data_IF_334555464730
#
_entry.id   IF_334555464730
#
_cell.length_a   1.000
_cell.length_b   1.000
_cell.length_c   1.000
_cell.angle_alpha   90.00
_cell.angle_beta   90.00
_cell.angle_gamma   90.00
#
_symmetry.space_group_name_H-M   'P 1'
#
loop_
_entity.id
_entity.type
_entity.pdbx_description
1 polymer ?
#
# COMPACT_ATOMS: atom_id res chain seq x y z
N UNK A 1 18.77 -10.88 -25.76
CA UNK A 1 19.34 -11.27 -24.69
C UNK A 1 19.83 -10.71 -23.52
N UNK A 2 20.21 -9.73 -23.29
CA UNK A 2 21.07 -8.79 -22.65
C UNK A 2 20.17 -7.90 -21.66
N UNK A 3 19.25 -7.44 -22.01
CA UNK A 3 17.80 -6.69 -21.32
C UNK A 3 16.97 -7.41 -20.38
N UNK A 4 16.66 -8.39 -20.91
CA UNK A 4 15.73 -9.56 -20.11
C UNK A 4 16.65 -10.29 -18.66
N UNK A 5 17.80 -10.06 -18.64
CA UNK A 5 18.68 -10.45 -17.90
C UNK A 5 18.64 -9.44 -16.62
N UNK A 6 19.01 -8.16 -17.31
CA UNK A 6 19.30 -7.11 -16.21
C UNK A 6 18.05 -6.87 -16.09
N UNK A 7 16.75 -7.04 -16.43
CA UNK A 7 15.47 -6.65 -15.80
C UNK A 7 15.22 -7.14 -14.85
N UNK A 8 15.14 -9.12 -14.77
CA UNK A 8 15.52 -10.05 -14.36
C UNK A 8 16.16 -9.85 -12.84
N UNK A 9 17.28 -9.68 -13.21
CA UNK A 9 18.18 -8.92 -12.21
C UNK A 9 17.59 -7.88 -11.21
N UNK A 10 17.31 -6.90 -11.99
CA UNK A 10 16.83 -5.62 -10.99
C UNK A 10 15.52 -6.28 -10.00
N UNK A 11 14.33 -6.82 -10.88
CA UNK A 11 13.32 -7.20 -9.88
C UNK A 11 13.68 -8.25 -8.83
N UNK A 12 14.59 -8.78 -9.23
CA UNK A 12 14.92 -10.03 -7.79
C UNK A 12 16.07 -9.25 -6.59
N UNK A 13 16.96 -8.15 -7.11
CA UNK A 13 17.74 -6.95 -6.52
C UNK A 13 16.36 -6.55 -5.56
N UNK A 14 15.93 -5.71 -6.29
CA UNK A 14 14.41 -4.87 -5.56
C UNK A 14 13.88 -5.23 -4.28
N UNK A 15 13.43 -6.77 -5.09
CA UNK A 15 12.77 -7.81 -4.20
C UNK A 15 13.36 -8.16 -2.47
N UNK A 16 14.62 -8.69 -2.94
CA UNK A 16 15.59 -9.17 -1.58
C UNK A 16 16.51 -7.65 -0.89
N UNK A 17 16.99 -6.76 -1.34
CA UNK A 17 17.62 -5.73 -0.84
C UNK A 17 16.35 -5.09 -0.10
N UNK A 18 15.21 -4.60 -0.74
CA UNK A 18 13.72 -4.09 0.23
C UNK A 18 13.79 -4.92 1.52
N UNK A 19 13.33 -6.39 1.44
CA UNK A 19 13.18 -7.49 2.51
C UNK A 19 14.42 -7.79 3.67
N UNK A 20 15.31 -7.95 3.41
CA UNK A 20 16.50 -7.70 3.88
C UNK A 20 16.65 -6.15 5.05
N UNK A 21 16.84 -5.06 4.46
CA UNK A 21 16.46 -4.05 4.82
C UNK A 21 15.46 -3.29 6.15
N UNK A 22 14.42 -4.12 5.62
CA UNK A 22 13.06 -4.09 6.36
C UNK A 22 12.96 -5.29 7.76
N UNK A 23 13.56 -6.62 7.35
CA UNK A 23 13.60 -7.25 8.72
C UNK A 23 14.69 -6.89 9.53
N UNK A 24 16.13 -6.65 8.78
CA UNK A 24 16.99 -5.73 9.32
C UNK A 24 16.32 -4.25 10.75
N UNK A 25 15.56 -3.83 10.48
CA UNK A 25 15.24 -2.34 10.56
C UNK A 25 14.38 -2.82 11.49
N UNK A 26 13.52 -4.26 11.04
CA UNK A 26 12.03 -4.34 12.10
C UNK A 26 12.73 -5.35 13.42
N UNK A 27 13.89 -6.19 12.95
CA UNK A 27 14.31 -7.11 13.97
C UNK A 27 15.30 -6.18 14.94
N UNK A 28 16.01 -5.49 14.53
CA UNK A 28 17.11 -4.83 15.12
C UNK A 28 17.05 -3.69 15.46
N UNK A 29 16.00 -2.96 15.66
CA UNK A 29 15.63 -1.62 15.88
C UNK A 29 14.19 -1.82 16.35
N UNK A 30 13.13 -1.60 15.44
CA UNK A 30 12.02 -1.41 15.60
C UNK A 30 11.24 -2.63 17.02
N UNK A 31 11.40 -3.97 16.79
CA UNK A 31 10.66 -4.63 18.06
C UNK A 31 11.36 -4.80 19.32
N UNK A 32 12.98 -4.48 19.39
CA UNK A 32 13.58 -4.60 20.63
C UNK A 32 13.28 -3.11 21.13
N UNK A 33 13.24 -1.45 20.84
CA UNK A 33 13.25 -0.45 21.18
C UNK A 33 11.24 -0.40 21.27
N UNK A 34 10.74 -0.84 20.15
CA UNK A 34 9.33 -0.15 20.39
C UNK A 34 7.94 -1.68 20.76
N UNK A 35 8.61 -2.42 20.13
CA UNK A 35 7.37 -3.73 20.12
C UNK A 35 7.15 -4.35 22.14
N UNK A 36 8.55 -4.36 22.55
CA UNK A 36 8.19 -5.04 23.83
C UNK A 36 7.42 -3.86 25.23
N UNK A 37 7.56 -2.61 24.95
CA UNK A 37 7.04 -1.47 25.29
C UNK A 37 5.30 -1.47 24.78
N UNK A 38 5.25 -1.61 23.68
CA UNK A 38 3.68 -1.48 22.95
C UNK A 38 3.52 -2.70 23.50
N UNK A 39 3.37 -3.67 23.73
CA UNK A 39 3.48 -5.00 24.20
C UNK A 39 2.82 -5.30 25.81
N UNK A 40 3.67 -4.64 26.29
CA UNK A 40 3.59 -4.51 28.05
C UNK A 40 2.16 -3.36 28.04
N UNK A 41 2.26 -2.21 27.49
CA UNK A 41 1.06 -1.42 27.36
C UNK A 41 -0.48 -1.94 27.11
N UNK A 42 -0.45 -2.76 25.98
CA UNK A 42 -1.50 -3.41 25.22
C UNK A 42 -1.94 -4.33 26.83
N UNK A 43 -1.01 -5.34 27.35
CA UNK A 43 -1.90 -5.41 28.14
C UNK A 43 -2.21 -5.22 29.74
N UNK A 44 -1.39 -4.26 29.77
CA UNK A 44 -1.82 -3.64 31.09
C UNK A 44 -2.78 -2.21 30.45
N UNK A 45 -3.43 -2.29 29.33
CA UNK A 45 -4.94 -1.68 29.08
C UNK A 45 -4.34 0.01 28.64
N UNK A 46 -3.25 0.37 28.65
CA UNK A 46 -2.93 1.20 28.51
C UNK A 46 -3.10 1.97 26.74
N UNK A 47 -2.81 1.18 26.22
CA UNK A 47 -3.11 1.07 24.30
C UNK A 47 -3.91 -0.05 23.80
N UNK A 48 -5.20 0.31 23.24
CA UNK A 48 -5.99 -0.62 22.81
C UNK A 48 -5.44 -1.39 21.57
N UNK A 49 -5.78 -3.25 22.09
CA UNK A 49 -5.23 -3.94 21.46
C UNK A 49 -5.41 -3.69 19.79
N UNK A 50 -5.92 -2.83 19.33
CA UNK A 50 -6.04 -3.16 17.87
C UNK A 50 -4.79 -2.43 16.99
N UNK A 51 -4.20 -1.72 18.05
CA UNK A 51 -2.58 -1.35 17.62
C UNK A 51 -1.49 -2.68 17.79
N UNK A 52 -2.02 -3.23 18.49
CA UNK A 52 -0.42 -4.51 18.69
C UNK A 52 -1.33 -5.44 17.60
N UNK A 53 -2.54 -5.65 16.68
CA UNK A 53 -2.62 -6.67 15.61
C UNK A 53 -1.98 -5.53 14.74
N UNK A 54 -2.10 -4.39 14.66
CA UNK A 54 -1.69 -3.43 13.32
C UNK A 54 0.28 -3.66 13.64
N UNK A 55 0.85 -4.06 14.32
CA UNK A 55 2.64 -3.98 14.67
C UNK A 55 2.53 -5.10 14.46
N UNK A 56 2.04 -6.28 14.97
CA UNK A 56 1.83 -7.76 14.27
C UNK A 56 1.71 -7.79 12.81
N UNK A 57 1.09 -6.85 12.52
CA UNK A 57 0.60 -7.04 10.76
C UNK A 57 2.36 -6.46 10.01
N UNK A 58 2.83 -5.24 10.53
CA UNK A 58 4.15 -4.80 10.64
C UNK A 58 5.20 -5.54 10.62
N UNK A 59 5.12 -6.05 11.77
CA UNK A 59 6.45 -7.42 11.41
C UNK A 59 6.06 -8.34 10.71
N UNK A 60 4.85 -9.05 10.50
CA UNK A 60 5.08 -10.26 9.83
C UNK A 60 4.69 -10.18 8.41
N UNK A 61 4.17 -9.31 8.18
CA UNK A 61 4.08 -9.11 6.40
C UNK A 61 5.12 -9.20 5.88
N UNK A 62 6.43 -8.43 5.61
CA UNK A 62 7.86 -8.45 5.13
C UNK A 62 8.44 -10.01 5.12
N UNK A 63 8.13 -10.61 6.87
CA UNK A 63 9.04 -11.82 6.90
C UNK A 63 7.87 -12.95 6.34
N UNK A 64 6.66 -12.76 6.52
CA UNK A 64 5.86 -13.86 5.48
C UNK A 64 5.92 -13.42 4.14
N UNK A 65 5.89 -12.67 3.50
CA UNK A 65 6.56 -12.40 1.81
C UNK A 65 7.57 -13.13 1.64
N UNK A 66 8.68 -12.76 2.08
CA UNK A 66 10.09 -12.65 2.25
C UNK A 66 9.93 -14.20 2.36
N UNK A 67 9.73 -15.11 3.04
CA UNK A 67 9.65 -16.80 3.05
C UNK A 67 8.65 -16.85 1.68
N UNK A 68 7.61 -16.54 1.32
CA UNK A 68 6.37 -17.42 0.09
C UNK A 68 7.39 -16.61 -1.28
N UNK A 69 8.22 -15.45 -0.89
CA UNK A 69 8.73 -15.42 -2.07
C UNK A 69 10.14 -15.89 -2.53
N UNK A 70 10.83 -16.31 -1.55
CA UNK A 70 12.18 -17.32 -1.44
C UNK A 70 11.90 -18.86 -1.61
N UNK A 71 10.37 -19.11 -1.59
CA UNK A 71 9.89 -20.38 -1.40
C UNK A 71 9.51 -20.85 -2.81
N UNK A 72 8.21 -20.41 -3.08
CA UNK A 72 7.32 -19.90 -4.57
C UNK A 72 7.88 -19.28 -5.81
N UNK A 73 8.80 -18.30 -5.52
CA UNK A 73 8.54 -17.48 -6.98
C UNK A 73 10.16 -17.48 -7.00
N UNK A 74 11.27 -17.74 -6.25
CA UNK A 74 12.49 -17.55 -6.37
C UNK A 74 13.07 -17.94 -7.74
N UNK A 75 12.74 -18.43 -8.61
CA UNK A 75 13.20 -18.64 -10.18
C UNK A 75 12.34 -17.66 -11.00
N UNK A 76 11.50 -16.59 -10.69
CA UNK A 76 10.32 -15.91 -11.38
C UNK A 76 10.52 -14.58 -10.94
N UNK A 77 11.52 -14.03 -11.19
CA UNK A 77 12.00 -12.64 -10.75
C UNK A 77 10.92 -11.73 -11.35
N UNK A 78 9.97 -11.81 -12.31
CA UNK A 78 8.93 -10.81 -12.17
C UNK A 78 7.52 -11.07 -11.34
N UNK A 79 7.46 -12.35 -10.92
CA UNK A 79 6.42 -12.45 -10.05
C UNK A 79 7.16 -11.78 -8.69
N UNK A 80 7.76 -11.85 -7.87
CA UNK A 80 8.77 -11.32 -6.97
C UNK A 80 8.78 -9.96 -6.58
N UNK A 81 8.42 -8.91 -8.19
CA UNK A 81 8.72 -7.76 -8.53
C UNK A 81 6.93 -7.70 -7.99
N UNK A 82 5.75 -8.26 -8.75
CA UNK A 82 4.95 -8.20 -8.62
C UNK A 82 3.96 -8.31 -6.94
N UNK A 83 4.78 -9.61 -6.53
CA UNK A 83 4.61 -9.91 -4.76
C UNK A 83 4.90 -8.73 -4.16
N UNK A 84 5.88 -8.21 -4.18
CA UNK A 84 6.46 -6.82 -3.32
C UNK A 84 5.54 -5.74 -3.71
N UNK A 85 5.39 -4.91 -5.19
CA UNK A 85 4.77 -3.72 -4.87
C UNK A 85 3.30 -4.07 -5.55
N UNK A 86 2.98 -5.31 -5.60
CA UNK A 86 1.18 -5.58 -5.89
C UNK A 86 0.55 -5.78 -4.70
N UNK A 87 1.21 -6.99 -3.50
CA UNK A 87 0.75 -7.26 -2.45
C UNK A 87 1.23 -6.79 -1.12
N UNK A 88 2.75 -7.01 -0.82
CA UNK A 88 3.10 -6.35 0.38
C UNK A 88 3.62 -5.30 0.87
N UNK A 89 3.97 -4.38 -0.30
CA UNK A 89 4.09 -2.90 0.46
C UNK A 89 2.73 -2.61 0.20
N UNK A 90 1.89 -2.26 -0.32
CA UNK A 90 0.50 -2.08 0.14
C UNK A 90 -0.23 -2.69 1.47
N UNK A 91 -0.17 -3.92 1.49
CA UNK A 91 -0.46 -4.30 2.73
C UNK A 91 0.21 -3.63 4.26
N UNK A 92 1.68 -3.51 3.77
CA UNK A 92 2.95 -2.87 4.61
C UNK A 92 1.96 -1.61 5.34
N UNK A 93 1.86 -0.94 4.10
CA UNK A 93 1.06 0.97 3.98
C UNK A 93 0.38 0.70 4.57
N UNK A 94 -0.81 -0.14 4.51
CA UNK A 94 -2.05 -0.28 5.48
C UNK A 94 -1.92 -0.36 6.59
N UNK A 95 -0.82 -0.74 7.66
CA UNK A 95 -0.99 -1.52 8.92
C UNK A 95 -0.37 -0.06 8.90
N UNK A 96 0.76 0.84 8.20
CA UNK A 96 1.06 1.58 8.79
C UNK A 96 0.25 2.74 9.05
N UNK A 97 -0.24 3.05 8.18
CA UNK A 97 -1.60 4.56 7.81
C UNK A 97 -2.29 4.07 9.20
N UNK A 98 -2.62 3.15 9.68
CA UNK A 98 -3.70 2.23 10.72
C UNK A 98 -3.21 2.51 12.01
N UNK A 99 -2.05 1.80 12.03
CA UNK A 99 -0.78 2.35 13.14
C UNK A 99 -0.77 3.52 13.62
N UNK A 100 0.09 4.91 12.68
CA UNK A 100 0.52 6.12 12.66
C UNK A 100 -0.15 7.06 12.43
N UNK A 101 -1.84 6.76 11.70
CA UNK A 101 -2.53 7.90 10.48
C UNK A 101 -4.19 7.88 11.12
N UNK A 102 -4.27 6.70 11.38
CA UNK A 102 -5.79 6.63 11.56
C UNK A 102 -5.56 5.85 13.11
N UNK A 103 -5.86 7.50 13.91
CA UNK A 103 -6.40 6.38 15.42
C UNK A 103 -7.64 6.20 15.28
N UNK A 104 -8.59 6.69 14.62
CA UNK A 104 -9.90 6.21 14.87
C UNK A 104 -10.51 5.98 13.10
N UNK A 105 -11.06 5.17 13.09
CA UNK A 105 -11.79 4.30 12.16
C UNK A 105 -13.16 4.99 12.29
N UNK A 106 -13.96 5.82 11.02
CA UNK A 106 -14.72 6.14 10.78
C UNK A 106 -15.40 4.79 9.64
N UNK A 107 -16.92 5.00 9.26
CA UNK A 107 -17.16 4.03 8.67
C UNK A 107 -16.93 4.06 7.43
N UNK A 108 -17.10 5.36 6.86
CA UNK A 108 -16.35 5.13 5.26
C UNK A 108 -14.83 5.24 5.27
N UNK A 109 -13.88 5.58 6.06
CA UNK A 109 -12.66 5.16 6.07
C UNK A 109 -12.35 3.67 6.31
N UNK A 110 -12.98 2.79 7.02
CA UNK A 110 -13.18 1.32 7.20
C UNK A 110 -13.77 0.69 5.19
N UNK A 111 -14.61 1.42 5.16
CA UNK A 111 -15.58 0.86 3.86
C UNK A 111 -13.74 0.94 2.54
N UNK A 112 -13.49 2.15 2.57
CA UNK A 112 -11.64 2.50 1.85
C UNK A 112 -10.50 1.44 1.66
N UNK A 113 -10.50 1.29 3.39
CA UNK A 113 -9.25 0.25 3.83
C UNK A 113 -9.61 -0.95 3.20
N UNK A 114 -10.98 -1.95 3.68
CA UNK A 114 -11.44 -2.91 3.12
C UNK A 114 -11.24 -3.16 1.55
N UNK A 115 -11.79 -2.15 1.01
CA UNK A 115 -11.74 -2.46 -0.50
C UNK A 115 -10.39 -2.42 -0.79
N UNK A 116 -8.98 -2.20 -0.30
CA UNK A 116 -8.03 -1.90 -0.93
C UNK A 116 -7.82 -3.34 -0.47
N UNK A 117 -7.62 -3.88 1.00
CA UNK A 117 -7.76 -4.98 1.53
C UNK A 117 -8.02 -6.08 0.59
N UNK A 118 -9.13 -6.14 -0.01
CA UNK A 118 -10.27 -7.25 -0.84
C UNK A 118 -9.64 -7.20 -2.00
N UNK A 119 -9.09 -5.92 -2.50
CA UNK A 119 -8.17 -5.28 -3.72
C UNK A 119 -6.61 -6.44 -4.07
N UNK A 120 -5.95 -6.09 -2.77
CA UNK A 120 -4.71 -6.79 -2.15
C UNK A 120 -4.66 -8.83 -2.14
N UNK A 121 -5.85 -8.98 -1.71
CA UNK A 121 -6.13 -10.38 -1.89
C UNK A 121 -6.95 -11.08 -3.24
N UNK A 122 -7.49 -10.01 -3.46
CA UNK A 122 -7.85 -10.68 -5.47
C UNK A 122 -6.27 -10.86 -6.24
N UNK A 123 -5.42 -9.71 -6.27
CA UNK A 123 -4.33 -9.61 -6.38
C UNK A 123 -3.37 -10.61 -6.51
N UNK A 124 -3.10 -10.77 -5.10
CA UNK A 124 -2.38 -12.11 -4.45
C UNK A 124 -3.11 -13.57 -5.24
N UNK A 125 -4.78 -13.62 -4.66
CA UNK A 125 -4.90 -14.58 -5.31
C UNK A 125 -5.00 -15.33 -7.11
N UNK A 126 -4.70 -13.72 -7.71
CA UNK A 126 -5.21 -13.80 -8.97
C UNK A 126 -3.04 -14.25 -9.21
N UNK A 127 -2.27 -13.96 -8.73
CA UNK A 127 -1.24 -14.30 -8.58
C UNK A 127 -0.83 -15.68 -8.71
N UNK A 128 -1.59 -16.14 -7.50
CA UNK A 128 -1.46 -17.51 -7.06
C UNK A 128 -2.08 -18.77 -8.27
N UNK A 129 -3.24 -18.82 -8.64
CA UNK A 129 -3.83 -19.60 -9.26
C UNK A 129 -4.59 -18.71 -10.20
N UNK A 130 -4.43 -17.95 -10.65
CA UNK A 130 -5.02 -16.94 -12.21
C UNK A 130 -6.28 -16.79 -12.21
N UNK A 131 -7.08 -16.80 -13.46
CA UNK A 131 -8.58 -17.14 -13.75
C UNK A 131 -9.20 -18.16 -13.28
N UNK A 132 -10.44 -18.39 -12.67
CA UNK A 132 -10.98 -19.55 -11.97
C UNK A 132 -11.89 -19.83 -13.28
N UNK A 133 -11.70 -20.04 -14.47
CA UNK A 133 -12.75 -20.47 -15.43
C UNK A 133 -13.54 -21.98 -15.27
N UNK A 134 -13.17 -22.41 -14.62
CA UNK A 134 -14.46 -23.69 -14.19
C UNK A 134 -15.42 -23.55 -12.79
N UNK A 135 -15.31 -22.69 -12.34
CA UNK A 135 -15.89 -22.26 -10.94
C UNK A 135 -16.71 -21.18 -11.34
N UNK A 136 -18.16 -21.28 -12.04
CA UNK A 136 -19.34 -19.94 -12.20
C UNK A 136 -19.13 -19.14 -11.29
N UNK A 137 -19.52 -19.52 -9.92
CA UNK A 137 -19.12 -18.58 -8.39
C UNK A 137 -17.84 -17.85 -7.78
N UNK A 138 -16.84 -18.58 -8.50
CA UNK A 138 -15.71 -18.19 -8.01
C UNK A 138 -15.18 -17.36 -9.49
N UNK A 139 -15.51 -17.04 -10.79
CA UNK A 139 -15.60 -16.51 -11.63
C UNK A 139 -16.03 -15.26 -11.87
N UNK A 140 -17.91 -15.45 -10.38
CA UNK A 140 -18.29 -14.08 -10.72
C UNK A 140 -17.65 -13.55 -9.45
N UNK A 141 -17.30 -14.32 -8.27
CA UNK A 141 -16.32 -13.44 -7.36
C UNK A 141 -14.96 -12.43 -7.44
N UNK A 142 -14.56 -13.07 -8.70
CA UNK A 142 -13.12 -12.44 -9.58
C UNK A 142 -13.58 -11.43 -10.21
N UNK A 143 -14.47 -11.40 -10.75
CA UNK A 143 -15.15 -9.97 -11.69
C UNK A 143 -15.65 -8.97 -10.70
N UNK A 144 -16.23 -9.35 -9.64
CA UNK A 144 -16.58 -8.46 -8.43
C UNK A 144 -15.24 -7.89 -7.61
N UNK A 145 -14.52 -8.24 -7.51
CA UNK A 145 -12.98 -7.88 -6.88
C UNK A 145 -12.23 -6.97 -7.59
N UNK A 146 -12.27 -7.66 -8.69
CA UNK A 146 -11.19 -6.99 -9.84
C UNK A 146 -11.88 -5.78 -10.54
N UNK A 147 -13.14 -5.68 -10.57
CA UNK A 147 -13.83 -4.42 -10.23
C UNK A 147 -13.65 -2.76 -9.35
N UNK A 148 -13.27 -4.08 -8.45
CA UNK A 148 -13.27 -2.93 -6.74
C UNK A 148 -11.61 -2.55 -7.03
N UNK A 149 -10.88 -3.66 -7.50
CA UNK A 149 -9.11 -3.45 -7.70
C UNK A 149 -8.90 -2.16 -9.06
N UNK A 150 -9.77 -2.58 -9.75
CA UNK A 150 -9.98 -1.07 -11.05
C UNK A 150 -10.33 0.17 -10.77
N UNK A 151 -11.37 0.17 -9.76
CA UNK A 151 -11.73 1.64 -8.88
C UNK A 151 -10.41 1.68 -7.92
N UNK A 152 -10.15 0.92 -7.36
CA UNK A 152 -8.91 1.32 -6.33
C UNK A 152 -7.21 1.63 -6.66
N UNK A 153 -7.40 1.04 -7.92
CA UNK A 153 -6.06 1.34 -9.13
C UNK A 153 -6.06 2.26 -9.29
N UNK A 154 -7.27 3.13 -10.12
CA UNK A 154 -7.66 4.51 -10.56
C UNK A 154 -7.20 5.47 -9.40
N UNK A 155 -8.32 5.32 -8.35
CA UNK A 155 -8.34 5.97 -7.30
C UNK A 155 -7.37 5.92 -6.42
N UNK A 156 -6.83 5.69 -6.04
CA UNK A 156 -5.16 5.34 -5.22
C UNK A 156 -4.12 6.06 -6.53
N UNK A 157 -4.20 5.31 -7.30
CA UNK A 157 -3.03 5.69 -8.44
C UNK A 157 -2.97 7.15 -8.87
N UNK A 158 -4.32 7.69 -9.26
CA UNK A 158 -4.40 9.17 -8.93
C UNK A 158 -3.78 9.67 -8.30
N UNK A 159 -4.06 9.35 -6.93
CA UNK A 159 -3.82 10.24 -5.55
C UNK A 159 -2.45 10.11 -5.43
N UNK A 160 -1.67 8.81 -5.80
CA UNK A 160 -0.58 8.85 -4.95
C UNK A 160 0.30 9.18 -6.59
N UNK A 161 0.20 9.33 -7.47
CA UNK A 161 0.60 10.01 -8.53
C UNK A 161 0.43 11.48 -8.95
N UNK A 162 -0.30 12.22 -8.13
CA UNK A 162 -0.45 13.83 -7.59
C UNK A 162 0.64 14.20 -7.24
N UNK A 163 1.56 13.16 -6.11
CA UNK A 163 2.39 13.56 -5.14
C UNK A 163 3.52 12.92 -5.67
N UNK A 164 3.94 11.87 -6.35
CA UNK A 164 4.92 11.10 -7.19
C UNK A 164 5.28 11.90 -8.06
N UNK A 165 4.63 12.58 -9.10
CA UNK A 165 5.14 13.07 -10.29
C UNK A 165 5.84 14.55 -10.07
N UNK A 166 5.29 15.26 -9.43
CA UNK A 166 6.38 16.58 -8.96
C UNK A 166 7.54 15.95 -7.99
N UNK A 167 7.12 15.26 -7.01
CA UNK A 167 8.39 14.56 -6.53
C UNK A 167 9.97 14.23 -7.36
N UNK A 168 9.25 13.21 -8.47
CA UNK A 168 10.10 12.94 -9.66
C UNK A 168 10.71 13.70 -10.23
N UNK A 169 9.72 15.33 -10.46
CA UNK A 169 10.78 16.44 -11.65
C UNK A 169 11.31 17.04 -10.32
N UNK A 170 11.64 16.99 -9.27
CA UNK A 170 12.19 18.14 -8.15
C UNK A 170 13.34 16.60 -7.96
N UNK A 171 13.31 15.69 -8.17
CA UNK A 171 14.88 14.79 -7.76
C UNK A 171 14.88 15.07 -8.86
N UNK A 172 14.64 15.13 -10.06
CA UNK A 172 15.39 15.02 -11.55
C UNK A 172 16.48 16.62 -11.62
N UNK A 173 15.73 17.55 -11.29
CA UNK A 173 16.01 18.86 -11.15
C UNK A 173 17.22 19.00 -10.31
N UNK A 174 17.14 18.09 -8.66
CA UNK A 174 18.30 18.37 -8.32
C UNK A 174 19.24 17.68 -8.45
N UNK A 175 18.56 16.37 -9.36
CA UNK A 175 20.01 15.54 -9.81
C UNK A 175 21.05 16.56 -10.64
N UNK A 176 19.97 17.01 -11.66
CA UNK A 176 20.72 17.73 -12.61
C UNK A 176 21.49 19.37 -12.57
N UNK A 177 20.97 19.07 -11.34
CA UNK A 177 22.24 21.20 -10.63
C UNK A 177 23.32 20.90 -10.24
N UNK A 178 23.55 19.81 -9.99
CA UNK A 178 25.44 19.07 -9.51
C UNK A 178 25.44 19.91 -8.47
N UNK A 179 24.79 20.56 -7.40
CA UNK A 179 25.26 20.98 -6.28
C UNK A 179 25.57 19.86 -5.33
N UNK A 180 24.70 18.72 -5.16
CA UNK A 180 24.87 17.54 -4.54
C UNK A 180 26.25 16.98 -5.07
N UNK A 181 26.97 17.13 -5.79
CA UNK A 181 28.37 17.07 -5.98
C UNK A 181 29.37 17.60 -5.57
N UNK A 182 29.24 18.55 -5.56
CA UNK A 182 30.32 19.70 -4.77
C UNK A 182 30.26 19.35 -3.42
N UNK A 183 28.66 19.38 -2.61
CA UNK A 183 28.90 19.01 -1.15
C UNK A 183 29.69 17.07 -1.09
N UNK A 184 29.43 15.98 -2.32
CA UNK A 184 30.18 15.07 -1.56
C UNK A 184 31.39 15.38 -1.81
N UNK A 185 32.17 15.89 -2.81
CA UNK A 185 33.41 16.18 -3.27
C UNK A 185 34.06 16.50 -2.09
N UNK A 186 33.21 18.23 -1.26
CA UNK A 186 33.50 18.81 -0.05
C UNK A 186 34.03 17.67 1.21
N UNK A 187 33.27 16.87 1.55
CA UNK A 187 32.96 15.97 2.31
C UNK A 187 34.09 15.09 2.22
N UNK A 188 34.09 14.35 0.99
CA UNK A 188 35.22 13.28 0.91
C UNK A 188 36.76 14.02 0.89
N UNK A 189 37.14 14.93 0.49
CA UNK A 189 38.04 15.75 0.63
C UNK A 189 38.60 16.00 2.24
N UNK A 190 37.67 16.98 2.90
CA UNK A 190 37.95 17.21 4.97
C UNK A 190 37.96 16.19 5.22
N UNK A 191 37.15 15.02 5.12
CA UNK A 191 36.44 14.20 6.23
C UNK A 191 36.26 13.15 5.76
N UNK A 192 37.05 12.43 5.29
CA UNK A 192 37.27 10.93 4.84
C UNK A 192 36.39 9.31 5.83
N UNK A 193 36.38 9.97 7.15
CA UNK A 193 35.94 9.23 7.90
C UNK A 193 34.48 9.47 7.03
N UNK A 194 33.97 10.15 6.85
CA UNK A 194 31.98 10.21 6.43
C UNK A 194 31.60 9.53 5.51
N UNK A 195 32.55 8.69 4.49
CA UNK A 195 32.28 8.00 3.66
C UNK A 195 31.31 6.61 3.82
N UNK A 196 31.28 6.15 5.01
CA UNK A 196 30.27 5.12 5.13
C UNK A 196 28.76 5.91 5.30
N UNK A 197 28.60 7.04 5.63
CA UNK A 197 27.60 8.22 6.14
C UNK A 197 27.05 8.67 5.18
N UNK A 198 27.99 8.66 4.00
CA UNK A 198 27.31 8.86 2.46
C UNK A 198 26.88 8.08 2.04
N UNK A 199 27.49 6.94 1.51
CA UNK A 199 26.86 5.45 0.89
C UNK A 199 25.68 5.30 1.92
N UNK A 200 25.44 5.26 3.25
CA UNK A 200 24.64 4.79 4.11
C UNK A 200 23.16 6.03 2.98
N UNK A 201 23.61 6.93 3.05
CA UNK A 201 22.43 8.15 2.55
C UNK A 201 21.69 7.81 1.18
N UNK A 202 23.31 7.33 0.27
CA UNK A 202 22.56 7.11 -1.34
C UNK A 202 21.42 6.22 -1.42
N UNK A 203 22.33 4.99 -0.32
CA UNK A 203 21.15 3.73 0.53
C UNK A 203 20.00 4.07 0.42
N UNK A 204 19.77 4.82 0.97
CA UNK A 204 18.42 4.89 1.64
C UNK A 204 17.57 5.77 0.64
N UNK A 205 18.00 6.58 -0.14
CA UNK A 205 17.51 7.65 -0.90
C UNK A 205 17.00 6.37 -2.14
N UNK A 206 17.39 5.63 -2.76
CA UNK A 206 17.65 4.71 -3.72
C UNK A 206 16.87 4.13 -3.02
N UNK A 207 16.62 3.58 -1.50
CA UNK A 207 15.04 2.85 -1.51
C UNK A 207 14.20 4.04 -1.47
N UNK A 208 13.74 5.17 -1.02
CA UNK A 208 13.25 6.21 -0.90
C UNK A 208 12.53 6.38 -2.07
N UNK A 209 13.42 6.91 -2.97
CA UNK A 209 12.53 6.80 -4.43
C UNK A 209 12.09 5.62 -5.35
N UNK A 210 12.46 4.20 -4.65
CA UNK A 210 12.26 3.50 -5.34
C UNK A 210 10.30 3.21 -4.52
N UNK A 211 10.24 3.44 -3.35
CA UNK A 211 8.91 3.46 -2.62
C UNK A 211 7.88 4.36 -2.57
N UNK A 212 8.56 5.65 -3.00
CA UNK A 212 7.69 7.15 -2.95
C UNK A 212 7.55 7.47 -4.43
N UNK A 213 8.64 6.96 -5.45
CA UNK A 213 8.10 7.86 -6.50
C UNK A 213 7.83 6.75 -7.75
N UNK A 214 8.48 5.41 -7.49
CA UNK A 214 8.31 4.38 -8.48
C UNK A 214 6.96 3.12 -8.06
N UNK A 215 6.83 3.34 -6.80
CA UNK A 215 5.61 2.42 -6.53
C UNK A 215 4.29 2.66 -7.03
N UNK A 216 4.24 4.27 -6.79
CA UNK A 216 2.81 4.21 -7.33
C UNK A 216 2.27 4.08 -8.57
N UNK A 217 3.24 4.63 -9.28
CA UNK A 217 3.22 4.51 -10.74
C UNK A 217 2.77 2.91 -11.08
N UNK A 218 3.61 1.80 -10.44
CA UNK A 218 3.61 0.14 -10.50
C UNK A 218 2.55 0.06 -10.02
N UNK A 219 1.98 0.19 -8.96
CA UNK A 219 1.01 -0.17 -7.89
C UNK A 219 -0.55 0.27 -8.93
N UNK A 220 -0.65 1.40 -9.51
CA UNK A 220 -1.73 1.73 -10.65
C UNK A 220 -1.32 1.09 -11.55
N UNK A 221 -0.20 0.45 -12.46
CA UNK A 221 -0.64 0.21 -13.51
C UNK A 221 -0.90 -1.81 -13.30
N UNK A 222 -0.33 -2.44 -12.20
CA UNK A 222 -0.08 -3.43 -11.81
C UNK A 222 -1.94 -4.04 -11.71
N UNK A 223 -2.81 -2.87 -11.00
CA UNK A 223 -4.15 -3.10 -10.45
C UNK A 223 -4.63 -2.91 -12.32
N UNK A 224 -4.77 -1.54 -12.33
CA UNK A 224 -5.61 -1.47 -13.56
C UNK A 224 -5.12 -2.47 -14.77
N UNK A 225 -3.70 -3.03 -14.76
CA UNK A 225 -3.65 -4.06 -15.82
C UNK A 225 -4.41 -5.21 -15.46
N UNK A 226 -4.23 -6.23 -14.23
CA UNK A 226 -4.66 -7.29 -13.62
C UNK A 226 -6.62 -7.14 -13.31
N UNK A 227 -6.91 -5.88 -13.09
CA UNK A 227 -8.21 -5.61 -13.19
C UNK A 227 -9.31 -5.67 -14.45
N UNK A 228 -8.37 -4.88 -15.61
CA UNK A 228 -8.74 -5.17 -16.89
C UNK A 228 -8.54 -6.44 -17.60
N UNK A 229 -7.37 -7.19 -17.09
CA UNK A 229 -7.05 -8.55 -17.74
C UNK A 229 -8.38 -9.40 -17.58
N UNK A 230 -8.56 -9.67 -16.38
CA UNK A 230 -9.33 -10.59 -15.71
C UNK A 230 -10.98 -9.92 -16.32
N UNK A 231 -11.48 -8.84 -16.06
CA UNK A 231 -12.42 -8.37 -17.18
C UNK A 231 -12.23 -8.85 -18.42
N UNK A 232 -11.92 -8.53 -19.37
CA UNK A 232 -11.67 -8.99 -20.49
C UNK A 232 -11.69 -10.65 -20.24
N UNK A 233 -11.72 -11.27 -19.91
CA UNK A 233 -11.47 -13.29 -19.87
C UNK A 233 -13.02 -13.21 -19.51
N UNK A 234 -13.25 -12.47 -18.44
CA UNK A 234 -14.85 -12.91 -17.79
C UNK A 234 -15.62 -12.35 -19.17
N UNK A 235 -15.79 -11.72 -19.55
CA UNK A 235 -16.65 -10.98 -21.24
C UNK A 235 -16.51 -11.81 -22.12
N UNK A 236 -15.02 -12.04 -22.36
CA UNK A 236 -15.21 -13.70 -23.43
C UNK A 236 -15.62 -14.49 -23.10
N UNK A 237 -16.54 -15.14 -21.56
CA UNK A 237 -16.81 -16.19 -21.40
C UNK A 237 -18.14 -15.66 -20.93
N UNK A 238 -18.59 -14.96 -20.84
CA UNK A 238 -20.37 -14.85 -20.35
C UNK A 238 -20.87 -13.47 -21.10
N UNK A 239 -19.96 -12.99 -21.85
CA UNK A 239 -20.35 -11.79 -22.69
C UNK A 239 -20.28 -10.30 -22.03
N UNK A 240 -20.17 -9.30 -23.08
CA UNK A 240 -19.66 -8.09 -22.78
C UNK A 240 -20.64 -7.24 -22.17
N UNK A 241 -22.03 -7.67 -22.41
CA UNK A 241 -23.11 -6.74 -21.48
C UNK A 241 -23.20 -7.28 -20.49
N UNK A 242 -23.46 -8.32 -19.54
CA UNK A 242 -23.30 -9.10 -18.35
C UNK A 242 -21.87 -8.86 -17.95
N UNK A 243 -20.93 -8.53 -18.45
CA UNK A 243 -19.38 -7.69 -17.33
C UNK A 243 -20.08 -6.12 -17.29
N UNK A 244 -20.06 -5.36 -18.48
CA UNK A 244 -20.57 -4.41 -18.08
C UNK A 244 -21.49 -3.87 -16.90
N UNK A 245 -22.64 -4.58 -16.72
CA UNK A 245 -23.35 -4.35 -16.25
C UNK A 245 -23.09 -4.58 -14.78
N UNK A 246 -22.58 -6.20 -14.68
CA UNK A 246 -21.47 -6.22 -13.45
C UNK A 246 -21.00 -4.72 -12.88
N UNK A 247 -19.72 -4.55 -13.78
CA UNK A 247 -18.87 -3.75 -13.17
C UNK A 247 -19.93 -2.57 -12.72
N UNK A 248 -20.73 -1.60 -13.69
CA UNK A 248 -21.68 -0.93 -13.11
C UNK A 248 -22.28 -0.66 -11.91
N UNK A 249 -22.91 -2.20 -11.51
CA UNK A 249 -23.40 -2.90 -10.38
C UNK A 249 -22.28 -2.98 -9.47
N UNK A 250 -21.48 -3.14 -9.44
CA UNK A 250 -20.77 -3.06 -8.50
C UNK A 250 -19.89 -1.65 -7.99
N UNK A 251 -19.76 -0.86 -8.94
CA UNK A 251 -19.07 0.57 -9.05
C UNK A 251 -20.68 1.45 -8.19
N UNK A 252 -21.63 1.18 -8.58
CA UNK A 252 -22.52 2.01 -8.31
C UNK A 252 -22.91 1.50 -6.64
N UNK A 253 -22.82 0.69 -6.27
CA UNK A 253 -23.38 -0.35 -5.06
C UNK A 253 -22.17 0.46 -3.84
N UNK A 254 -20.83 0.36 -4.19
CA UNK A 254 -19.75 0.75 -3.89
C UNK A 254 -20.19 2.24 -3.46
N UNK A 255 -20.53 2.89 -4.45
CA UNK A 255 -20.67 4.35 -4.42
C UNK A 255 -21.98 4.80 -3.63
N UNK A 256 -23.05 3.92 -3.40
CA UNK A 256 -23.62 3.99 -2.52
C UNK A 256 -23.51 3.96 -0.83
N UNK A 257 -22.89 2.72 -0.82
CA UNK A 257 -22.18 2.45 0.82
C UNK A 257 -21.56 3.44 1.18
N UNK A 258 -20.50 3.91 0.01
CA UNK A 258 -19.50 5.06 0.64
C UNK A 258 -20.31 6.49 1.29
N UNK A 259 -21.30 7.10 0.29
CA UNK A 259 -21.93 8.38 0.47
C UNK A 259 -22.85 8.10 1.67
N UNK A 260 -23.35 6.43 1.95
CA UNK A 260 -23.92 6.38 3.41
C UNK A 260 -23.39 6.44 4.13
N UNK A 261 -22.24 6.13 4.42
CA UNK A 261 -20.90 6.09 5.34
C UNK A 261 -20.44 7.17 5.78
N UNK A 262 -20.37 7.97 4.85
CA UNK A 262 -19.92 9.60 4.88
C UNK A 262 -20.33 10.91 5.63
N UNK A 263 -21.64 10.11 6.97
CA UNK A 263 -21.64 11.32 7.48
C UNK A 263 -20.80 11.82 8.61
N UNK A 264 -20.63 13.24 8.16
CA UNK A 264 -19.48 13.79 9.09
C UNK A 264 -19.95 14.06 10.66
N UNK A 265 -19.53 13.85 11.42
CA UNK A 265 -19.72 14.02 12.67
C UNK A 265 -19.79 15.82 12.99
N UNK A 266 -18.86 16.26 12.27
CA UNK A 266 -19.09 18.18 12.36
C UNK A 266 -20.67 18.63 12.42
N UNK A 267 -21.37 17.55 11.04
CA UNK A 267 -22.82 18.29 10.77
C UNK A 267 -23.75 18.34 12.06
N UNK A 268 -23.23 17.15 12.84
CA UNK A 268 -24.34 16.66 14.01
C UNK A 268 -23.84 17.44 15.25
N UNK A 269 -22.53 18.29 15.60
CA UNK A 269 -22.20 19.08 16.52
C UNK A 269 -22.71 20.32 15.87
N UNK A 270 -22.26 21.05 14.72
CA UNK A 270 -23.34 22.24 14.69
C UNK A 270 -25.02 22.26 14.38
N UNK A 271 -25.62 21.32 14.26
CA UNK A 271 -26.86 20.67 15.13
C UNK A 271 -27.16 20.76 16.57
N UNK A 272 -26.47 20.57 17.29
CA UNK A 272 -26.09 20.77 18.60
C UNK A 272 -25.80 22.07 19.23
N UNK A 273 -24.92 22.64 18.31
CA UNK A 273 -24.88 24.45 18.50
C UNK A 273 -26.09 25.24 18.06
N UNK A 274 -27.27 24.83 17.28
CA UNK A 274 -28.18 25.60 17.12
C UNK A 274 -29.23 24.89 18.08
N UNK A 275 -29.15 24.01 18.67
CA UNK A 275 -29.81 23.67 20.25
C UNK A 275 -29.84 25.31 20.77
N UNK A 276 -31.12 26.04 21.35
CA UNK A 276 -30.53 26.76 22.59
C UNK A 276 -30.09 26.28 24.00
N UNK A 277 -28.79 26.91 24.41
CA UNK A 277 -28.40 26.72 25.70
C UNK A 277 -29.39 26.78 26.53
N UNK A 278 -29.48 25.51 27.10
CA UNK A 278 -30.33 25.15 28.37
C UNK A 278 -29.29 25.11 29.44
N UNK A 279 -29.18 26.70 29.97
CA UNK A 279 -28.74 26.74 31.48
C UNK A 279 -29.44 25.89 32.42
N UNK A 280 -28.48 25.77 33.57
CA UNK A 280 -28.77 24.71 34.77
C UNK A 280 -30.14 25.38 35.51
N UNK A 281 -30.35 26.75 35.17
CA UNK A 281 -31.46 27.39 35.80
C UNK A 281 -32.79 27.35 35.20
N UNK A 282 -32.84 26.74 33.99
CA UNK A 282 -34.37 26.28 33.28
C UNK A 282 -34.82 25.11 33.96
N UNK A 283 -33.89 24.32 34.46
CA UNK A 283 -33.52 22.85 35.14
C UNK A 283 -34.69 22.72 36.76
N UNK A 284 -34.77 23.85 37.20
CA UNK A 284 -35.10 24.12 39.02
C UNK A 284 -36.82 24.51 38.31
#
# INVERSE_FOLDING_TARGET
MKIKKFLNLTFYSIFLVWNVTFLGAVYFWILPTIGWSLIEDTFSGLIPGQFLITFIGIVAIPTIFTIIGGWLFRKQPLQLFRLFYGVEAPLFLLCLLRFFVLRELTQASTLILATIFISIIAFALEMLYGYANRNKLVSWLQMFAHSLMLLTGLYVGVLLLFYAVPVSVMLVREFFSFYWLQGIISELTYAPGYVFTLLLSLFVLALTTSLFVFMPSVLASLYVHSGQRILRIFANQYGHQRTFQGIIGVITAWMILFVSFQKQPQVVAFQMLDLPVRNESDLL
#
